data_IF_322666371365
#
_entry.id   IF_322666371365
#
_cell.length_a   1.000
_cell.length_b   1.000
_cell.length_c   1.000
_cell.angle_alpha   90.00
_cell.angle_beta   90.00
_cell.angle_gamma   90.00
#
_symmetry.space_group_name_H-M   'P 1'
#
loop_
_entity.id
_entity.type
_entity.pdbx_description
1 polymer ?
#
# COMPACT_ATOMS: atom_id res chain seq x y z
N UNK A 1 9.24 47.55 -13.12
CA UNK A 1 8.95 46.27 -12.91
C UNK A 1 9.24 46.42 -11.17
N UNK A 2 7.88 45.98 -10.10
CA UNK A 2 8.36 46.81 -8.93
C UNK A 2 8.84 45.45 -8.48
N UNK A 3 10.20 45.14 -8.06
CA UNK A 3 10.57 43.83 -7.36
C UNK A 3 9.42 43.81 -6.47
N UNK A 4 8.91 42.58 -6.39
CA UNK A 4 7.92 41.50 -5.08
C UNK A 4 9.27 41.90 -3.35
N UNK A 5 9.26 42.47 -2.75
CA UNK A 5 10.13 42.10 -1.42
C UNK A 5 10.38 40.44 -1.22
N UNK A 6 11.60 39.41 -1.35
CA UNK A 6 11.48 38.61 -1.08
C UNK A 6 11.55 38.58 0.85
N UNK A 7 10.64 37.40 1.27
CA UNK A 7 10.91 37.14 2.20
C UNK A 7 11.82 36.44 2.81
N UNK A 8 12.84 36.71 3.34
CA UNK A 8 14.26 36.31 3.99
C UNK A 8 13.55 35.42 5.25
N UNK A 9 15.05 34.34 5.45
CA UNK A 9 15.09 33.42 6.33
C UNK A 9 15.39 34.39 7.72
N UNK A 10 14.69 34.23 8.68
CA UNK A 10 15.23 34.99 10.04
C UNK A 10 14.40 36.65 9.85
N UNK A 11 13.68 36.83 9.30
CA UNK A 11 12.67 38.05 9.15
C UNK A 11 11.42 38.05 9.78
N UNK A 12 11.12 38.92 10.83
CA UNK A 12 10.05 39.07 11.50
C UNK A 12 9.08 39.55 10.82
N UNK A 13 7.90 38.48 11.00
CA UNK A 13 6.54 38.58 9.85
C UNK A 13 5.39 38.98 11.13
N UNK A 14 5.18 40.13 11.19
CA UNK A 14 3.74 40.42 12.04
C UNK A 14 2.62 40.74 11.62
N UNK A 15 2.01 39.52 12.37
CA UNK A 15 0.05 39.50 11.89
C UNK A 15 -0.67 39.99 12.80
N UNK A 16 -1.59 40.36 12.50
CA UNK A 16 -2.99 40.75 13.20
C UNK A 16 -3.95 39.41 12.92
N UNK A 17 -4.69 39.08 14.20
CA UNK A 17 -5.83 38.33 14.30
C UNK A 17 -6.50 39.15 13.37
N UNK A 18 -7.50 38.38 12.97
CA UNK A 18 -8.17 38.65 12.03
C UNK A 18 -9.57 39.17 12.77
N UNK A 19 -10.44 39.44 12.00
CA UNK A 19 -11.68 39.77 13.70
C UNK A 19 -12.43 38.95 13.33
N UNK A 20 -12.71 37.80 12.29
CA UNK A 20 -13.84 36.88 12.12
C UNK A 20 -13.16 35.22 12.91
N UNK A 21 -12.27 35.86 13.68
CA UNK A 21 -11.39 34.68 14.91
C UNK A 21 -12.23 34.06 15.70
N UNK A 22 -12.82 32.79 16.04
CA UNK A 22 -13.53 32.35 17.16
C UNK A 22 -12.88 32.98 18.18
N UNK A 23 -14.10 32.60 19.27
CA UNK A 23 -13.59 33.49 20.84
C UNK A 23 -12.98 31.83 21.15
N UNK A 24 -12.64 30.90 20.68
CA UNK A 24 -12.39 29.69 21.86
C UNK A 24 -10.59 30.08 21.21
N UNK A 25 -10.80 30.33 20.17
CA UNK A 25 -9.17 30.20 19.31
C UNK A 25 -8.19 31.74 19.46
N UNK A 26 -8.98 32.76 20.00
CA UNK A 26 -8.59 33.80 20.99
C UNK A 26 -8.25 33.55 22.20
N UNK A 27 -9.16 32.93 22.96
CA UNK A 27 -8.53 31.99 24.27
C UNK A 27 -7.47 31.58 24.87
N UNK A 28 -7.35 30.44 23.75
CA UNK A 28 -6.31 29.80 23.33
C UNK A 28 -4.82 30.60 22.88
N UNK A 29 -4.98 31.09 22.35
CA UNK A 29 -3.74 32.28 21.87
C UNK A 29 -3.16 32.90 23.51
N UNK A 30 -4.55 33.69 23.91
CA UNK A 30 -4.17 33.95 24.98
C UNK A 30 -3.79 33.08 26.31
N UNK A 31 -4.34 31.82 26.59
CA UNK A 31 -3.50 31.04 27.27
C UNK A 31 -2.17 30.39 27.14
N UNK A 32 -1.91 30.28 25.92
CA UNK A 32 -0.15 29.97 25.43
C UNK A 32 0.27 30.92 25.84
N UNK A 33 -0.06 32.69 25.17
CA UNK A 33 1.23 33.86 25.58
C UNK A 33 1.41 33.36 27.36
N UNK A 34 0.16 33.25 28.15
CA UNK A 34 0.68 33.25 29.90
C UNK A 34 1.21 31.80 30.19
N UNK A 35 1.44 31.27 29.72
CA UNK A 35 2.27 29.94 29.67
C UNK A 35 3.21 30.05 29.33
N UNK A 36 3.76 30.03 27.80
CA UNK A 36 5.13 30.26 27.01
C UNK A 36 5.56 31.27 27.42
N UNK A 37 5.37 32.31 27.50
CA UNK A 37 6.02 33.89 27.80
C UNK A 37 7.04 34.45 26.72
N UNK A 38 8.19 33.51 27.48
CA UNK A 38 9.26 34.60 25.96
C UNK A 38 8.82 33.40 24.88
N UNK A 39 8.48 32.05 25.43
CA UNK A 39 8.67 31.41 23.76
C UNK A 39 7.40 31.27 23.10
N UNK A 40 6.72 32.42 23.46
CA UNK A 40 5.22 32.33 22.40
C UNK A 40 5.68 32.46 20.98
N UNK A 41 6.43 33.56 20.67
CA UNK A 41 6.22 33.76 19.49
C UNK A 41 7.29 32.39 18.92
N UNK A 42 7.84 31.60 19.10
CA UNK A 42 8.78 30.37 18.56
C UNK A 42 7.49 29.47 18.02
N UNK A 43 6.70 29.41 19.52
CA UNK A 43 5.33 28.49 19.16
C UNK A 43 4.48 28.70 18.49
N UNK A 44 4.14 29.67 18.19
CA UNK A 44 3.03 30.26 17.29
C UNK A 44 4.34 30.61 15.61
N UNK A 45 5.14 30.16 15.71
CA UNK A 45 6.01 29.84 14.27
C UNK A 45 6.04 28.87 13.58
N UNK A 46 5.90 27.66 15.21
CA UNK A 46 5.52 26.34 14.93
C UNK A 46 4.41 25.79 14.04
N UNK A 47 3.58 26.64 14.84
CA UNK A 47 1.99 26.32 14.05
C UNK A 47 2.18 27.08 12.54
N UNK A 48 2.71 28.40 12.45
CA UNK A 48 2.45 29.00 11.01
C UNK A 48 3.63 27.93 10.17
N UNK A 49 4.30 27.29 10.43
CA UNK A 49 4.91 26.58 9.74
C UNK A 49 4.46 25.30 9.43
N UNK A 50 3.64 24.62 10.30
CA UNK A 50 3.15 23.31 10.06
C UNK A 50 1.60 24.05 9.27
N UNK A 51 1.31 24.72 9.33
CA UNK A 51 -0.69 25.22 8.37
C UNK A 51 0.15 26.02 7.22
N UNK A 52 0.96 26.04 7.21
CA UNK A 52 2.16 26.66 5.24
C UNK A 52 2.26 25.01 4.81
N UNK A 53 2.97 24.30 5.36
CA UNK A 53 3.14 22.62 4.78
C UNK A 53 1.73 22.11 4.87
N UNK A 54 1.33 22.55 5.53
CA UNK A 54 -0.22 21.75 5.00
C UNK A 54 -1.14 22.22 4.21
N UNK A 55 -1.12 23.68 4.09
CA UNK A 55 -1.92 24.02 3.28
C UNK A 55 -1.07 24.02 1.57
N UNK A 56 0.30 23.92 1.62
CA UNK A 56 0.98 23.90 0.40
C UNK A 56 0.67 22.08 0.01
N UNK A 57 0.69 21.51 1.21
CA UNK A 57 0.41 20.11 0.78
C UNK A 57 -0.69 19.67 -0.13
N UNK A 58 -1.76 20.59 0.25
CA UNK A 58 -3.66 20.92 0.29
C UNK A 58 -3.59 20.61 -1.33
N UNK A 59 -2.89 22.27 -2.17
CA UNK A 59 -2.05 22.33 -3.07
C UNK A 59 -2.03 21.30 -4.22
N UNK A 60 -1.44 20.65 -3.55
CA UNK A 60 -1.06 19.82 -4.68
C UNK A 60 -1.69 18.10 -4.32
N UNK A 61 -2.30 17.55 -5.66
CA UNK A 61 -3.31 16.59 -5.33
C UNK A 61 -2.48 14.93 -4.72
N UNK A 62 -2.29 15.23 -3.35
CA UNK A 62 -2.06 14.40 -2.80
C UNK A 62 -2.71 13.01 -1.97
N UNK A 63 -2.77 11.79 -1.93
CA UNK A 63 -3.60 11.19 -1.79
C UNK A 63 -2.31 10.49 -0.33
N UNK A 64 -2.74 10.45 0.76
CA UNK A 64 -1.95 10.20 1.84
C UNK A 64 -2.60 8.73 2.32
N UNK A 65 -1.96 7.62 2.24
CA UNK A 65 -2.28 6.42 2.78
C UNK A 65 -1.42 5.99 3.79
N UNK A 66 -1.65 5.33 4.92
CA UNK A 66 -0.91 4.87 6.05
C UNK A 66 -1.13 3.34 5.50
N UNK A 67 0.19 3.26 5.71
CA UNK A 67 0.34 1.43 5.99
C UNK A 67 -0.05 0.60 7.28
N UNK A 68 -0.76 -0.62 6.91
CA UNK A 68 -1.29 -1.14 7.96
C UNK A 68 -0.04 -1.99 9.00
N UNK A 69 1.26 -1.85 8.61
CA UNK A 69 2.54 -2.58 9.27
C UNK A 69 4.20 -1.49 8.91
N UNK A 70 4.88 -1.79 9.68
CA UNK A 70 6.22 -1.44 9.36
C UNK A 70 6.80 -2.12 8.63
N UNK A 71 7.33 -1.16 7.18
CA UNK A 71 7.98 -1.24 5.91
C UNK A 71 9.06 -2.42 6.08
N UNK A 72 9.83 -3.38 5.37
CA UNK A 72 10.79 -3.94 6.26
C UNK A 72 11.75 -3.10 4.98
N UNK A 73 12.76 -3.67 5.08
CA UNK A 73 14.34 -2.43 4.62
C UNK A 73 14.04 -2.72 3.27
N UNK A 74 14.08 -3.97 2.97
CA UNK A 74 13.58 -4.49 1.43
C UNK A 74 12.84 -3.55 0.55
N UNK A 75 11.41 -3.52 1.86
CA UNK A 75 10.19 -3.29 1.20
C UNK A 75 10.47 -1.86 1.19
N UNK A 76 11.47 -0.86 2.04
CA UNK A 76 11.53 0.26 1.80
C UNK A 76 12.27 0.83 0.65
N UNK A 77 13.03 0.01 0.64
CA UNK A 77 14.69 0.03 -0.79
C UNK A 77 13.70 0.04 -2.27
N UNK A 78 12.51 -1.04 -2.24
CA UNK A 78 12.11 -1.38 -3.58
C UNK A 78 11.15 -0.18 -3.74
N UNK A 79 10.19 0.11 -2.31
CA UNK A 79 9.11 1.73 -2.83
C UNK A 79 10.50 2.43 -3.13
N UNK A 80 11.65 2.81 -3.08
CA UNK A 80 12.32 4.25 -3.85
C UNK A 80 13.08 3.89 -4.57
N UNK A 81 12.48 2.63 -5.39
CA UNK A 81 13.57 2.95 -6.45
C UNK A 81 12.62 2.74 -7.75
N UNK A 82 13.44 3.32 -9.10
CA UNK A 82 12.12 4.43 -9.88
C UNK A 82 11.19 3.72 -10.47
N UNK A 83 11.97 2.19 -11.20
CA UNK A 83 11.03 1.16 -11.32
C UNK A 83 9.71 0.96 -10.75
N UNK A 84 9.69 1.38 -9.33
CA UNK A 84 8.38 0.61 -8.27
C UNK A 84 8.12 1.42 -8.35
N UNK A 85 8.66 3.04 -8.19
CA UNK A 85 7.38 4.02 -8.47
C UNK A 85 6.50 4.58 -9.60
N UNK A 86 6.98 3.94 -11.04
CA UNK A 86 6.07 3.84 -12.10
C UNK A 86 5.75 3.15 -12.25
N UNK A 87 5.96 1.90 -11.57
CA UNK A 87 4.84 0.49 -11.06
C UNK A 87 3.54 1.19 -10.48
N UNK A 88 3.84 1.46 -9.13
CA UNK A 88 3.24 2.03 -8.40
C UNK A 88 2.14 2.91 -8.80
N UNK A 89 2.52 4.14 -9.55
CA UNK A 89 1.70 4.94 -10.21
C UNK A 89 0.89 4.44 -11.78
N UNK A 90 1.61 3.64 -12.47
CA UNK A 90 0.52 2.64 -13.19
C UNK A 90 -0.83 2.39 -12.54
N UNK A 91 -0.08 1.28 -11.59
CA UNK A 91 -1.78 0.83 -10.85
C UNK A 91 -2.35 1.93 -10.26
N UNK A 92 -1.94 2.77 -9.49
CA UNK A 92 -2.97 3.66 -9.13
C UNK A 92 -3.52 4.83 -10.11
N UNK A 93 -2.75 5.17 -11.18
CA UNK A 93 -3.34 5.31 -12.19
C UNK A 93 -5.42 5.05 -13.07
N UNK A 94 -4.67 3.30 -12.48
CA UNK A 94 -5.49 2.76 -13.59
C UNK A 94 -6.47 2.27 -12.51
N UNK A 95 -6.66 2.51 -11.49
CA UNK A 95 -7.49 1.87 -9.93
C UNK A 95 -8.25 3.58 -10.36
N UNK A 96 -7.77 4.70 -10.51
CA UNK A 96 -8.78 5.57 -10.62
C UNK A 96 -9.46 6.04 -11.68
N UNK A 97 -8.77 5.60 -12.68
CA UNK A 97 -9.58 5.61 -14.15
C UNK A 97 -10.41 4.51 -14.49
N UNK A 98 -10.32 3.55 -13.96
CA UNK A 98 -11.45 2.32 -13.95
C UNK A 98 -11.14 1.04 -13.14
N UNK A 99 -11.75 1.32 -11.94
CA UNK A 99 -11.66 0.37 -10.69
C UNK A 99 -12.08 -0.79 -10.59
N UNK A 100 -13.02 -0.68 -11.57
CA UNK A 100 -13.70 -2.11 -11.41
C UNK A 100 -12.84 -2.83 -12.32
N UNK A 101 -12.45 -2.79 -13.85
CA UNK A 101 -11.29 -3.31 -14.08
C UNK A 101 -10.45 -3.91 -13.44
N UNK A 102 -9.59 -2.49 -12.93
CA UNK A 102 -8.45 -3.24 -11.99
C UNK A 102 -8.89 -3.90 -10.83
N UNK A 103 -9.74 -3.79 -9.98
CA UNK A 103 -9.92 -5.02 -9.18
C UNK A 103 -9.82 -6.02 -9.40
N UNK A 104 -10.61 -6.35 -10.97
CA UNK A 104 -10.85 -7.79 -11.26
C UNK A 104 -9.60 -8.23 -11.99
N UNK A 105 -8.68 -7.37 -12.44
CA UNK A 105 -7.37 -7.72 -12.87
C UNK A 105 -6.81 -8.28 -11.95
N UNK A 106 -6.63 -7.84 -10.94
CA UNK A 106 -6.13 -7.84 -9.75
C UNK A 106 -6.32 -9.28 -8.78
N UNK A 107 -7.89 -9.27 -8.61
CA UNK A 107 -8.38 -10.70 -8.25
C UNK A 107 -7.87 -12.12 -8.75
N UNK A 108 -8.12 -11.62 -10.49
CA UNK A 108 -7.55 -12.40 -11.05
C UNK A 108 -6.29 -12.90 -11.31
N UNK A 109 -4.88 -12.03 -10.81
CA UNK A 109 -3.82 -12.33 -10.68
C UNK A 109 -3.69 -12.67 -9.11
N UNK A 110 -4.09 -12.71 -8.22
CA UNK A 110 -4.16 -13.39 -6.94
C UNK A 110 -4.95 -14.55 -6.85
N UNK A 111 -5.95 -14.62 -7.84
CA UNK A 111 -6.81 -15.87 -7.58
C UNK A 111 -6.05 -16.95 -8.73
N UNK A 112 -4.77 -17.07 -9.18
CA UNK A 112 -4.34 -17.59 -10.58
C UNK A 112 -5.50 -18.09 -11.60
N UNK A 113 -6.86 -17.43 -11.57
CA UNK A 113 -7.77 -18.01 -12.48
C UNK A 113 -7.98 -16.66 -13.59
N UNK A 114 -7.62 -17.17 -15.03
CA UNK A 114 -7.68 -16.12 -16.14
C UNK A 114 -9.12 -15.81 -16.51
N UNK A 115 -9.83 -16.25 -15.93
CA UNK A 115 -11.20 -15.89 -15.76
C UNK A 115 -11.79 -14.72 -15.21
N UNK A 116 -12.35 -13.21 -15.54
CA UNK A 116 -12.57 -12.61 -14.93
C UNK A 116 -14.06 -12.19 -13.81
N UNK A 117 -15.30 -12.94 -14.74
CA UNK A 117 -16.28 -13.71 -14.43
C UNK A 117 -16.54 -14.15 -13.10
N UNK A 118 -15.01 -15.57 -13.12
CA UNK A 118 -14.95 -16.18 -12.25
C UNK A 118 -14.26 -15.66 -10.52
N UNK A 119 -13.32 -14.63 -10.89
CA UNK A 119 -12.88 -13.92 -9.89
C UNK A 119 -13.68 -12.76 -9.58
N UNK A 120 -14.72 -12.09 -10.06
CA UNK A 120 -16.10 -11.93 -9.38
C UNK A 120 -16.68 -12.24 -8.20
N UNK A 121 -16.76 -13.56 -8.62
CA UNK A 121 -17.98 -14.04 -7.79
C UNK A 121 -16.80 -14.67 -6.70
N UNK A 122 -15.77 -15.28 -6.12
CA UNK A 122 -15.04 -15.01 -5.37
C UNK A 122 -14.78 -13.80 -4.53
N UNK A 123 -15.01 -12.93 -4.85
CA UNK A 123 -14.76 -11.72 -4.25
C UNK A 123 -16.20 -11.84 -3.33
N UNK A 124 -17.16 -12.01 -3.71
CA UNK A 124 -18.79 -12.01 -3.23
C UNK A 124 -18.84 -12.86 -2.01
N UNK A 125 -18.58 -14.08 -2.20
CA UNK A 125 -18.42 -15.48 -1.36
C UNK A 125 -17.71 -15.29 -0.11
N UNK A 126 -16.26 -14.25 -0.27
CA UNK A 126 -15.63 -14.23 0.64
C UNK A 126 -16.15 -12.13 1.91
N UNK A 127 -17.37 -12.39 1.54
CA UNK A 127 -17.97 -11.33 1.63
C UNK A 127 -19.35 -11.68 2.60
N UNK A 128 -19.83 -12.98 2.03
CA UNK A 128 -20.85 -13.36 2.80
C UNK A 128 -20.60 -14.02 4.07
N UNK A 129 -19.80 -14.16 4.45
CA UNK A 129 -19.67 -14.68 5.97
C UNK A 129 -20.52 -13.84 6.99
N UNK A 130 -21.63 -14.18 7.52
CA UNK A 130 -22.45 -13.21 8.47
C UNK A 130 -21.54 -13.07 9.75
N UNK A 131 -21.52 -11.92 9.63
CA UNK A 131 -20.93 -11.17 10.85
C UNK A 131 -21.70 -11.09 11.63
N UNK A 132 -22.10 -11.84 12.95
CA UNK A 132 -23.34 -11.43 13.72
C UNK A 132 -23.19 -10.23 14.56
N UNK A 133 -24.12 -9.04 13.92
CA UNK A 133 -25.06 -7.95 14.70
C UNK A 133 -24.87 -8.04 16.15
N UNK A 134 -24.20 -7.19 16.86
CA UNK A 134 -24.71 -7.08 18.73
C UNK A 134 -25.63 -6.45 18.55
N UNK A 135 -26.82 -7.63 19.54
CA UNK A 135 -27.85 -7.08 19.90
C UNK A 135 -27.67 -7.24 21.54
N UNK A 136 -28.25 -6.43 22.31
CA UNK A 136 -27.54 -5.94 23.67
C UNK A 136 -28.53 -6.98 25.02
N UNK A 137 -27.66 -7.49 25.80
CA UNK A 137 -28.09 -7.55 27.17
C UNK A 137 -28.96 -8.81 27.92
N UNK A 138 -28.24 -10.10 28.33
CA UNK A 138 -28.29 -10.62 29.66
C UNK A 138 -27.20 -10.86 30.04
N UNK A 139 -26.40 -10.94 31.24
CA UNK A 139 -25.09 -11.08 32.11
C UNK A 139 -25.19 -12.86 32.12
N UNK A 140 -24.01 -13.30 31.24
CA UNK A 140 -23.40 -14.27 31.84
C UNK A 140 -22.03 -14.30 31.48
N UNK A 141 -21.02 -14.95 32.63
CA UNK A 141 -19.43 -14.42 33.13
C UNK A 141 -18.39 -15.08 31.77
N UNK A 142 -17.40 -14.20 31.68
CA UNK A 142 -16.45 -13.96 31.09
C UNK A 142 -15.31 -15.29 31.37
N UNK A 143 -15.73 -16.47 30.41
CA UNK A 143 -14.51 -16.68 30.15
C UNK A 143 -13.67 -17.04 28.65
N UNK A 144 -12.44 -16.62 28.92
CA UNK A 144 -11.51 -16.38 27.95
C UNK A 144 -11.18 -17.71 27.57
N UNK A 145 -11.41 -18.37 25.92
CA UNK A 145 -11.27 -19.46 25.48
C UNK A 145 -10.55 -18.91 23.89
N UNK A 146 -9.36 -19.29 24.69
CA UNK A 146 -7.82 -18.99 23.97
C UNK A 146 -8.09 -19.65 22.32
N UNK A 147 -7.41 -18.78 21.34
CA UNK A 147 -7.02 -19.00 20.16
C UNK A 147 -6.66 -20.35 19.92
N UNK A 148 -6.06 -21.37 21.04
CA UNK A 148 -5.78 -22.62 20.90
C UNK A 148 -6.33 -23.80 20.39
N UNK A 149 -8.17 -23.35 20.28
CA UNK A 149 -8.79 -24.66 20.20
C UNK A 149 -9.22 -24.23 18.24
N UNK A 150 -9.35 -23.92 17.37
CA UNK A 150 -9.18 -23.93 15.91
C UNK A 150 -7.86 -24.43 15.39
N UNK A 151 -6.77 -24.35 15.97
CA UNK A 151 -5.86 -25.07 15.29
C UNK A 151 -5.72 -26.69 15.65
N UNK A 152 -6.14 -27.31 16.96
CA UNK A 152 -6.57 -28.48 17.31
C UNK A 152 -7.44 -29.53 16.02
N UNK A 153 -8.41 -28.50 15.06
CA UNK A 153 -9.30 -29.20 14.23
C UNK A 153 -8.45 -29.33 12.69
N UNK A 154 -6.97 -28.97 12.76
CA UNK A 154 -6.34 -29.52 11.33
C UNK A 154 -5.47 -30.29 11.43
N UNK A 155 -5.30 -31.09 12.67
CA UNK A 155 -4.65 -32.27 12.41
C UNK A 155 -5.02 -33.16 12.03
N UNK A 156 -5.99 -33.51 11.59
CA UNK A 156 -6.58 -34.86 11.54
C UNK A 156 -6.77 -35.13 9.68
N UNK A 157 -6.46 -34.39 9.41
CA UNK A 157 -6.42 -34.20 7.32
C UNK A 157 -4.51 -35.13 6.90
N UNK A 158 -5.00 -36.56 7.02
CA UNK A 158 -4.00 -37.03 6.29
C UNK A 158 -2.99 -36.80 5.48
N UNK A 159 -3.12 -35.75 5.14
CA UNK A 159 -1.96 -35.13 4.04
C UNK A 159 -0.60 -35.26 3.34
N UNK A 160 -0.20 -36.62 4.42
CA UNK A 160 1.05 -37.16 4.14
C UNK A 160 1.22 -38.22 3.68
N UNK A 161 -0.16 -38.66 3.25
CA UNK A 161 -0.02 -40.18 2.47
C UNK A 161 0.04 -40.19 1.45
N UNK A 162 -0.45 -39.23 0.51
CA UNK A 162 -0.39 -38.54 -0.85
C UNK A 162 0.72 -38.62 -1.64
N UNK A 163 2.08 -38.13 -0.23
CA UNK A 163 3.04 -37.60 -0.92
C UNK A 163 4.50 -38.81 -0.83
N UNK A 164 4.36 -39.86 -0.45
CA UNK A 164 4.60 -40.77 0.10
C UNK A 164 5.10 -41.91 -1.45
N UNK A 165 4.14 -41.81 -2.23
CA UNK A 165 4.12 -42.42 -3.13
C UNK A 165 4.98 -42.05 -4.71
N UNK A 166 5.34 -40.24 -4.39
CA UNK A 166 6.08 -39.89 -5.02
C UNK A 166 7.65 -40.01 -5.61
N UNK A 167 7.52 -40.55 -6.36
CA UNK A 167 8.97 -41.18 -6.91
C UNK A 167 10.12 -40.17 -7.43
N UNK A 168 10.81 -39.34 -7.06
CA UNK A 168 11.80 -38.32 -7.37
C UNK A 168 12.91 -38.67 -7.86
N UNK A 169 13.33 -40.37 -8.25
CA UNK A 169 14.25 -40.87 -9.22
C UNK A 169 13.54 -40.96 -10.52
N UNK A 170 12.16 -40.89 -10.55
CA UNK A 170 12.02 -40.98 -12.31
C UNK A 170 11.77 -39.56 -12.57
N UNK A 171 11.59 -38.50 -11.67
CA UNK A 171 11.67 -36.91 -12.04
C UNK A 171 13.25 -36.66 -12.64
N UNK A 172 13.92 -37.42 -12.76
CA UNK A 172 15.85 -36.88 -13.12
C UNK A 172 16.20 -37.41 -14.06
N UNK A 173 15.70 -38.20 -15.53
CA UNK A 173 15.79 -38.57 -16.51
C UNK A 173 15.65 -37.22 -17.34
N UNK A 174 16.54 -36.29 -17.75
CA UNK A 174 16.61 -35.50 -19.18
C UNK A 174 16.65 -36.90 -20.13
N UNK A 175 15.60 -37.15 -21.08
CA UNK A 175 15.85 -37.56 -22.48
C UNK A 175 16.64 -35.77 -23.19
N UNK A 176 17.66 -35.91 -22.74
CA UNK A 176 18.45 -35.20 -23.84
C UNK A 176 19.37 -36.24 -24.70
N UNK A 177 18.73 -35.98 -25.98
CA UNK A 177 19.83 -36.56 -27.04
C UNK A 177 21.08 -35.43 -27.16
N UNK A 178 22.10 -35.48 -27.19
CA UNK A 178 23.43 -34.70 -27.72
C UNK A 178 23.01 -34.72 -29.10
N UNK A 179 23.40 -33.17 -28.98
CA UNK A 179 24.59 -32.64 -29.72
C UNK A 179 25.51 -31.38 -29.42
N UNK A 180 26.22 -31.68 -29.17
CA UNK A 180 27.84 -30.76 -28.52
C UNK A 180 27.19 -29.39 -29.61
N UNK A 181 27.57 -28.12 -29.23
CA UNK A 181 28.26 -26.95 -29.60
C UNK A 181 28.25 -25.82 -28.26
N UNK A 182 29.58 -25.56 -27.49
CA UNK A 182 29.79 -24.97 -27.00
C UNK A 182 29.75 -23.13 -27.02
N UNK A 183 28.69 -22.44 -27.28
CA UNK A 183 28.71 -20.96 -27.38
C UNK A 183 27.84 -20.23 -26.04
N UNK A 184 28.52 -19.64 -25.47
CA UNK A 184 28.10 -18.42 -24.36
C UNK A 184 28.08 -17.45 -25.13
N UNK A 185 26.80 -17.46 -25.04
CA UNK A 185 26.27 -16.22 -26.06
C UNK A 185 25.01 -15.47 -25.31
N UNK A 186 25.35 -14.36 -24.47
CA UNK A 186 24.39 -13.16 -23.76
C UNK A 186 23.10 -13.24 -24.91
N UNK A 187 22.16 -14.09 -24.74
CA UNK A 187 20.94 -13.60 -25.01
C UNK A 187 20.09 -12.47 -24.82
N UNK A 188 20.29 -11.38 -25.72
CA UNK A 188 19.68 -10.14 -25.86
C UNK A 188 18.26 -10.37 -25.71
N UNK A 189 17.84 -9.54 -24.56
CA UNK A 189 15.71 -9.48 -24.72
C UNK A 189 15.77 -8.85 -25.81
N UNK A 190 15.93 -8.45 -26.66
CA UNK A 190 15.41 -8.39 -27.78
C UNK A 190 15.09 -8.91 -29.10
N UNK A 191 16.16 -10.41 -28.82
CA UNK A 191 15.66 -11.61 -29.66
C UNK A 191 14.89 -12.24 -29.19
N UNK A 192 14.71 -12.70 -28.07
CA UNK A 192 13.23 -12.93 -27.51
C UNK A 192 12.33 -12.58 -27.64
N UNK A 193 12.15 -11.35 -27.78
CA UNK A 193 10.57 -10.51 -28.28
C UNK A 193 10.71 -10.40 -30.10
N UNK A 194 11.59 -10.56 -30.31
CA UNK A 194 11.58 -10.56 -31.64
C UNK A 194 11.17 -11.46 -32.06
N UNK A 195 11.64 -12.86 -32.00
CA UNK A 195 10.85 -14.23 -32.27
C UNK A 195 9.71 -14.26 -32.00
N UNK A 196 8.84 -14.09 -30.72
CA UNK A 196 7.62 -14.23 -30.41
C UNK A 196 6.73 -12.89 -31.58
N UNK A 197 6.76 -11.82 -31.35
CA UNK A 197 6.34 -10.85 -32.67
C UNK A 197 6.30 -11.49 -34.15
N UNK A 198 7.31 -11.94 -34.36
CA UNK A 198 7.34 -12.89 -35.46
C UNK A 198 6.17 -13.93 -36.31
N UNK A 199 6.25 -14.62 -35.02
CA UNK A 199 4.96 -15.66 -35.04
C UNK A 199 3.40 -15.41 -34.84
N UNK A 200 3.53 -14.04 -34.34
CA UNK A 200 1.99 -13.41 -34.14
C UNK A 200 1.29 -12.15 -35.11
N UNK A 201 2.36 -12.26 -36.32
CA UNK A 201 2.32 -11.76 -37.77
C UNK A 201 1.92 -12.74 -38.93
N UNK A 202 1.71 -13.57 -38.57
CA UNK A 202 1.32 -14.91 -39.56
C UNK A 202 -0.18 -15.26 -40.22
#
# INVERSE_FOLDING_TARGET
>A
MQKTPEIKRGQAISFRVPSDTPDHIVKHLQRLKETERRNFSSTIAEYVIQGVSHSFSREKETITIPLPKKLTKVQRDWLKHEHSEAMLGSILYQLISDPIRATSLLASLNSNSIDIDEALYLQEELQSVPYPAPANKVDIPLEAESFEELAAGLEDLDMEDDLSEFDWDTAKKPEMQSEEDNQEDELDPDDLLGGFLANMNK
#
